data_IF_285065342717
#
_entry.id   IF_285065342717
#
_cell.length_a   1.000
_cell.length_b   1.000
_cell.length_c   1.000
_cell.angle_alpha   90.00
_cell.angle_beta   90.00
_cell.angle_gamma   90.00
#
_symmetry.space_group_name_H-M   'P 1'
#
loop_
_entity.id
_entity.type
_entity.pdbx_description
1 polymer ?
#
# COMPACT_ATOMS: atom_id res chain seq x y z
N UNK A 1 4.45 -8.08 16.40
CA UNK A 1 3.52 -9.05 16.26
C UNK A 1 4.82 -10.65 15.51
N UNK A 2 3.84 -11.78 15.90
CA UNK A 2 4.43 -12.30 14.22
C UNK A 2 3.71 -13.12 13.13
N UNK A 3 3.83 -12.48 11.84
CA UNK A 3 3.14 -13.37 11.29
C UNK A 3 3.16 -14.63 10.44
N UNK A 4 3.33 -16.02 10.53
CA UNK A 4 3.94 -16.53 9.81
C UNK A 4 3.08 -16.92 8.41
N UNK A 5 3.62 -17.79 6.97
CA UNK A 5 3.13 -18.00 6.20
C UNK A 5 3.27 -19.86 6.04
N UNK A 6 2.39 -20.55 5.86
CA UNK A 6 2.52 -22.09 5.61
C UNK A 6 3.25 -22.20 4.45
N UNK A 7 4.56 -22.37 4.38
CA UNK A 7 5.43 -22.93 3.08
C UNK A 7 6.73 -23.24 3.69
N UNK A 8 7.38 -23.74 2.67
CA UNK A 8 9.06 -23.77 2.53
C UNK A 8 9.44 -23.23 1.38
N UNK A 9 9.70 -21.42 1.77
CA UNK A 9 9.95 -20.41 1.14
C UNK A 9 11.44 -20.40 0.97
N UNK A 10 12.26 -21.51 1.41
CA UNK A 10 13.61 -21.68 0.46
C UNK A 10 13.69 -22.61 -0.50
N UNK A 11 12.47 -23.18 -1.41
CA UNK A 11 12.34 -24.22 -2.37
C UNK A 11 11.30 -23.15 -3.34
N UNK A 12 10.27 -22.84 -2.35
CA UNK A 12 8.89 -22.23 -3.58
C UNK A 12 8.67 -20.87 -3.24
N UNK A 13 8.52 -19.97 -4.25
CA UNK A 13 8.02 -18.85 -3.89
C UNK A 13 6.19 -18.88 -2.69
N UNK A 14 5.71 -18.04 -2.06
CA UNK A 14 4.28 -18.52 -1.51
C UNK A 14 3.51 -18.04 -2.74
N UNK A 15 2.20 -18.82 -2.63
CA UNK A 15 1.03 -18.51 -3.40
C UNK A 15 0.71 -17.19 -3.49
N UNK A 16 -0.20 -16.69 -4.37
CA UNK A 16 -0.50 -15.30 -4.67
C UNK A 16 -1.77 -15.53 -3.63
N UNK A 17 -2.56 -15.86 -3.47
CA UNK A 17 -3.22 -15.30 -1.89
C UNK A 17 -2.67 -15.33 -0.73
N UNK A 18 -1.99 -16.22 -0.68
CA UNK A 18 -1.09 -15.62 0.79
C UNK A 18 -0.63 -14.52 0.70
N UNK A 19 0.29 -13.95 -0.31
CA UNK A 19 0.57 -12.30 -0.05
C UNK A 19 -0.41 -11.44 -0.68
N UNK A 20 -1.36 -11.77 -1.60
CA UNK A 20 -2.58 -10.47 -1.26
C UNK A 20 -3.12 -10.93 0.05
N UNK A 21 -3.36 -11.84 0.91
CA UNK A 21 -3.80 -11.94 2.26
C UNK A 21 -2.51 -10.85 3.41
N UNK A 22 -1.57 -11.52 3.03
CA UNK A 22 -0.42 -10.74 3.86
C UNK A 22 -1.01 -9.58 3.71
N UNK A 23 -0.56 -8.56 2.51
CA UNK A 23 -0.77 -7.31 2.51
C UNK A 23 -2.20 -6.81 2.78
N UNK A 24 -3.43 -7.20 2.71
CA UNK A 24 -4.43 -7.22 3.02
C UNK A 24 -4.37 -7.00 4.71
N UNK A 25 -4.18 -8.17 5.26
CA UNK A 25 -3.64 -7.76 6.97
C UNK A 25 -2.67 -6.58 6.76
N UNK A 26 -1.63 -6.66 6.31
CA UNK A 26 -0.41 -5.55 6.85
C UNK A 26 -1.31 -3.88 6.78
N UNK A 27 -2.13 -3.87 5.73
CA UNK A 27 -2.74 -2.41 5.48
C UNK A 27 -3.69 -2.16 6.40
N UNK A 28 -4.62 -3.62 6.91
CA UNK A 28 -5.63 -3.33 8.33
C UNK A 28 -5.05 -2.89 9.45
N UNK A 29 -3.99 -3.37 9.47
CA UNK A 29 -2.56 -3.32 10.68
C UNK A 29 -2.56 -2.17 10.49
N UNK A 30 -1.66 -1.74 9.61
CA UNK A 30 -1.38 -0.04 9.73
C UNK A 30 -2.50 0.72 9.62
N UNK A 31 -3.89 0.75 9.39
CA UNK A 31 -4.75 1.90 9.59
C UNK A 31 -5.33 1.64 11.02
N UNK A 32 -5.46 0.51 11.56
CA UNK A 32 -5.73 0.43 13.20
C UNK A 32 -4.68 1.23 14.24
N UNK A 33 -3.42 0.86 13.70
CA UNK A 33 -2.20 1.51 14.56
C UNK A 33 -2.22 2.54 14.22
N UNK A 34 -2.51 3.23 12.84
CA UNK A 34 -2.54 4.78 12.46
C UNK A 34 -2.96 5.51 13.50
N UNK A 35 -3.87 5.36 14.44
CA UNK A 35 -5.30 5.37 14.45
C UNK A 35 -4.48 6.02 16.34
N UNK A 36 -3.47 5.18 16.99
CA UNK A 36 -2.92 5.56 18.12
C UNK A 36 -1.28 5.78 17.38
N UNK A 37 -1.00 5.62 16.65
CA UNK A 37 0.78 5.80 16.06
C UNK A 37 0.66 6.86 14.99
N UNK A 38 0.94 7.72 15.02
CA UNK A 38 1.36 8.77 13.91
C UNK A 38 2.08 8.18 12.89
N UNK A 39 2.93 7.48 12.86
CA UNK A 39 3.68 6.27 12.16
C UNK A 39 3.02 5.54 11.68
N UNK A 40 1.95 4.90 12.16
CA UNK A 40 1.23 3.23 11.70
C UNK A 40 2.67 2.55 12.01
N UNK A 41 2.36 1.40 10.99
CA UNK A 41 3.32 0.55 11.10
C UNK A 41 4.41 0.50 10.52
N UNK A 42 5.51 1.56 11.57
CA UNK A 42 7.08 1.81 10.71
C UNK A 42 7.92 0.53 10.96
N UNK A 43 7.58 -0.54 11.08
CA UNK A 43 8.72 -1.45 11.64
C UNK A 43 8.25 -2.94 11.05
N UNK A 44 8.08 -3.18 10.05
CA UNK A 44 7.88 -4.66 9.67
C UNK A 44 9.01 -5.32 8.78
N UNK A 45 9.47 -5.74 9.75
CA UNK A 45 10.92 -6.97 9.49
C UNK A 45 10.57 -8.29 9.30
N UNK A 46 11.19 -8.77 8.23
CA UNK A 46 11.47 -10.24 8.19
C UNK A 46 12.02 -11.08 9.39
N UNK A 47 11.37 -12.11 9.68
CA UNK A 47 12.45 -12.94 11.10
C UNK A 47 13.86 -12.98 10.94
N UNK A 48 14.44 -13.44 9.84
CA UNK A 48 15.85 -13.17 9.46
C UNK A 48 16.24 -11.58 9.68
N UNK A 49 15.56 -10.97 10.05
CA UNK A 49 16.17 -9.22 10.37
C UNK A 49 16.24 -8.98 12.50
N UNK A 50 15.54 -9.80 12.83
CA UNK A 50 15.22 -10.05 14.15
C UNK A 50 15.97 -10.84 14.79
N UNK A 51 16.28 -12.04 14.22
CA UNK A 51 16.68 -13.31 14.60
C UNK A 51 17.86 -14.38 13.89
N UNK A 52 18.90 -15.17 13.91
CA UNK A 52 19.74 -15.76 13.50
C UNK A 52 18.54 -16.93 12.97
N UNK A 53 18.15 -16.77 11.85
CA UNK A 53 17.36 -17.60 11.21
C UNK A 53 17.01 -17.36 9.69
N UNK A 54 16.99 -18.55 8.75
CA UNK A 54 16.91 -18.42 7.23
C UNK A 54 14.89 -17.67 6.54
N UNK A 55 14.29 -17.96 8.11
CA UNK A 55 12.78 -17.62 7.69
C UNK A 55 12.59 -15.66 7.47
N UNK A 56 11.76 -15.72 6.38
CA UNK A 56 11.09 -16.50 5.81
C UNK A 56 11.00 -17.21 4.43
N UNK A 57 12.66 -17.45 4.31
CA UNK A 57 13.35 -18.06 3.21
C UNK A 57 13.79 -16.93 2.01
N UNK A 58 14.44 -17.88 1.36
CA UNK A 58 15.10 -17.11 -0.18
C UNK A 58 14.19 -16.88 -1.14
N UNK A 59 13.29 -17.43 -1.20
CA UNK A 59 12.63 -17.29 -2.40
C UNK A 59 10.78 -16.34 -1.90
N UNK A 60 10.57 -16.12 -1.19
CA UNK A 60 9.94 -14.93 -0.06
C UNK A 60 9.96 -13.41 -0.72
N UNK A 61 9.40 -12.98 -1.60
CA UNK A 61 9.10 -12.07 -2.49
C UNK A 61 9.11 -10.19 -1.18
N UNK A 62 10.22 -10.04 -1.07
CA UNK A 62 10.57 -9.12 -0.18
C UNK A 62 10.04 -8.09 -0.72
N UNK A 63 11.04 -7.79 -1.84
CA UNK A 63 10.72 -6.10 -3.06
C UNK A 63 9.24 -6.21 -2.63
N UNK A 64 8.68 -7.34 -3.29
CA UNK A 64 6.88 -7.11 -3.72
C UNK A 64 6.28 -6.43 -2.42
N UNK A 65 6.70 -7.38 -1.23
CA UNK A 65 6.03 -6.86 0.16
C UNK A 65 6.46 -5.43 0.44
N UNK A 66 7.70 -4.57 0.01
CA UNK A 66 8.04 -3.47 0.58
C UNK A 66 6.88 -2.72 -0.44
N UNK A 67 7.23 -3.07 -1.76
CA UNK A 67 6.63 -1.90 -2.47
C UNK A 67 5.31 -1.71 -2.42
N UNK A 68 4.50 -2.91 -1.80
CA UNK A 68 3.45 -2.57 -1.86
C UNK A 68 2.45 -2.25 -0.19
N UNK A 69 3.81 -2.08 0.51
CA UNK A 69 3.26 -2.31 2.02
C UNK A 69 4.16 -0.73 2.60
N UNK A 70 5.40 -0.45 2.08
CA UNK A 70 5.98 0.55 2.59
C UNK A 70 5.18 2.25 2.62
N UNK A 71 5.09 2.28 4.53
CA UNK A 71 4.02 3.23 5.05
C UNK A 71 5.60 4.67 4.63
N UNK A 72 5.33 5.69 3.92
CA UNK A 72 6.60 6.96 3.88
C UNK A 72 6.85 7.10 5.00
N UNK A 73 8.05 6.03 5.02
CA UNK A 73 9.26 6.15 5.83
C UNK A 73 10.08 7.75 5.81
N UNK A 74 9.89 8.00 7.01
CA UNK A 74 10.41 9.33 7.66
C UNK A 74 11.60 10.07 6.92
N UNK A 75 12.00 11.56 6.55
CA UNK A 75 12.71 12.32 5.83
C UNK A 75 14.29 11.86 6.61
N UNK A 76 15.03 11.18 6.06
CA UNK A 76 16.40 11.42 5.73
C UNK A 76 17.13 11.87 4.31
N UNK A 77 16.69 13.16 4.12
CA UNK A 77 17.34 14.05 3.18
C UNK A 77 18.26 13.79 2.38
N UNK A 78 17.84 13.82 1.25
CA UNK A 78 18.10 14.02 -0.11
C UNK A 78 17.93 13.43 -1.46
N UNK A 79 16.94 14.09 -2.02
CA UNK A 79 16.63 14.27 -3.64
C UNK A 79 16.81 12.26 -4.61
N UNK A 80 15.04 12.35 -4.75
CA UNK A 80 14.61 11.31 -5.34
C UNK A 80 12.75 11.39 -5.51
N UNK A 81 12.60 12.19 -5.81
CA UNK A 81 11.14 12.45 -6.21
C UNK A 81 9.65 11.48 -5.50
N UNK A 82 8.58 12.01 -4.35
CA UNK A 82 7.85 11.47 -4.24
C UNK A 82 7.14 11.09 -5.70
N UNK A 83 7.62 9.87 -6.57
CA UNK A 83 7.21 9.70 -8.07
C UNK A 83 5.65 8.72 -7.12
N UNK A 84 5.45 8.18 -6.68
CA UNK A 84 4.48 7.39 -6.09
C UNK A 84 2.97 7.69 -6.48
N UNK A 85 3.29 9.51 -5.71
CA UNK A 85 2.19 10.26 -5.86
C UNK A 85 1.78 11.02 -6.96
N UNK A 86 2.79 11.09 -8.01
CA UNK A 86 2.64 11.52 -9.28
C UNK A 86 1.42 10.35 -10.09
N UNK A 87 1.58 9.15 -9.29
CA UNK A 87 1.82 7.67 -10.31
C UNK A 87 0.08 7.64 -9.84
N UNK A 88 -0.41 8.03 -8.73
CA UNK A 88 -1.30 7.63 -8.02
C UNK A 88 -2.56 9.02 -8.97
N UNK A 89 -2.47 10.53 -9.05
CA UNK A 89 -2.73 11.12 -10.12
C UNK A 89 -2.87 11.09 -11.49
N UNK A 90 -2.31 10.48 -12.01
CA UNK A 90 -1.87 10.42 -13.32
C UNK A 90 -2.95 8.87 -13.72
N UNK A 91 -3.18 7.86 -12.86
CA UNK A 91 -3.84 6.69 -12.72
C UNK A 91 -5.44 7.09 -12.38
N UNK A 92 -5.61 8.06 -11.55
CA UNK A 92 -6.87 8.52 -10.77
C UNK A 92 -7.61 9.13 -12.41
N UNK A 93 -6.94 10.23 -12.84
CA UNK A 93 -7.17 10.39 -14.33
C UNK A 93 -7.60 9.77 -15.35
N UNK A 94 -6.84 8.69 -15.42
CA UNK A 94 -6.41 7.33 -16.62
C UNK A 94 -8.09 6.94 -16.31
N UNK A 95 -8.37 6.76 -15.36
CA UNK A 95 -9.59 5.42 -14.61
C UNK A 95 -11.04 6.82 -14.94
N UNK A 96 -10.77 8.06 -14.85
CA UNK A 96 -11.64 8.88 -15.13
C UNK A 96 -11.98 9.10 -13.80
N UNK A 97 -11.75 8.77 -12.78
CA UNK A 97 -12.17 9.07 -11.16
C UNK A 97 -11.71 11.14 -10.90
N UNK A 98 -10.48 11.85 -11.62
CA UNK A 98 -10.78 12.84 -11.59
C UNK A 98 -10.75 13.79 -12.85
N UNK A 99 -11.01 14.69 -12.95
CA UNK A 99 -10.95 15.22 -14.67
C UNK A 99 -9.73 15.89 -15.27
N UNK A 100 -9.32 16.83 -13.89
CA UNK A 100 -8.27 17.55 -14.14
C UNK A 100 -7.06 17.03 -13.38
N UNK A 101 -5.87 17.64 -14.03
CA UNK A 101 -4.42 17.47 -13.24
C UNK A 101 -4.29 18.31 -12.26
N UNK A 102 -3.68 17.72 -10.93
CA UNK A 102 -3.55 17.81 -9.70
C UNK A 102 -2.14 17.59 -9.23
N UNK A 103 -1.40 18.82 -8.46
CA UNK A 103 -0.30 19.06 -7.49
C UNK A 103 -0.82 17.93 -6.64
N UNK A 104 -0.25 16.72 -6.06
CA UNK A 104 -0.59 15.80 -4.58
C UNK A 104 0.09 16.90 -3.78
N UNK A 105 0.41 17.28 -3.67
CA UNK A 105 0.64 18.13 -1.99
C UNK A 105 0.20 19.03 -2.12
N UNK A 106 -1.00 19.16 -2.83
CA UNK A 106 -2.15 20.71 -2.99
C UNK A 106 -2.91 20.40 -2.04
N UNK A 107 -3.29 21.05 -0.94
CA UNK A 107 -4.48 20.95 0.01
C UNK A 107 -5.78 21.12 -1.10
N UNK A 108 -6.56 19.68 -0.97
CA UNK A 108 -8.04 19.96 -1.50
C UNK A 108 -9.19 20.69 -1.08
N UNK A 109 -9.92 21.15 -1.87
CA UNK A 109 -11.05 21.73 -0.92
C UNK A 109 -12.29 20.82 -0.90
N UNK A 110 -12.66 20.92 0.41
CA UNK A 110 -14.06 20.04 0.47
C UNK A 110 -14.97 20.30 -0.35
N UNK A 111 -15.12 20.67 -0.93
CA UNK A 111 -16.16 20.70 -2.55
C UNK A 111 -15.41 19.50 -3.70
N UNK A 112 -14.03 19.66 -3.84
CA UNK A 112 -13.69 18.97 -4.57
C UNK A 112 -13.74 17.51 -4.10
N UNK A 113 -13.44 17.53 -2.72
CA UNK A 113 -13.96 15.91 -1.86
C UNK A 113 -15.05 15.24 -2.86
N UNK A 114 -15.71 16.28 -2.43
CA UNK A 114 -17.35 15.63 -2.56
C UNK A 114 -18.10 15.42 -4.29
N UNK A 115 -17.22 16.38 -4.90
CA UNK A 115 -17.15 16.24 -6.26
C UNK A 115 -17.05 14.20 -7.00
N UNK A 116 -15.64 14.28 -6.43
CA UNK A 116 -14.93 12.29 -6.53
C UNK A 116 -14.68 11.48 -5.84
N UNK A 117 -16.41 11.96 -4.71
CA UNK A 117 -17.01 10.99 -4.25
C UNK A 117 -18.06 10.45 -4.85
N UNK A 118 -19.04 11.74 -5.41
CA UNK A 118 -20.11 11.51 -6.06
C UNK A 118 -20.05 10.70 -7.89
N UNK A 119 -18.44 11.36 -8.27
CA UNK A 119 -17.96 10.26 -9.30
C UNK A 119 -18.11 8.54 -9.43
N UNK A 120 -17.20 8.50 -7.84
CA UNK A 120 -16.89 6.91 -7.70
C UNK A 120 -18.67 6.38 -7.35
N UNK A 121 -19.25 6.81 -7.02
CA UNK A 121 -20.89 6.30 -6.88
C UNK A 121 -21.35 6.07 -7.66
N UNK A 122 -21.59 6.82 -8.99
CA UNK A 122 -21.81 7.12 -10.54
C UNK A 122 -21.37 6.16 -10.60
N UNK A 123 -20.18 5.93 -11.15
CA UNK A 123 -19.26 4.54 -11.76
C UNK A 123 -19.60 3.46 -11.30
N UNK A 124 -19.75 2.92 -9.64
CA UNK A 124 -20.64 2.06 -9.19
C UNK A 124 -21.50 1.39 -9.61
N UNK A 125 -22.77 2.89 -9.84
CA UNK A 125 -23.97 2.83 -10.37
C UNK A 125 -23.57 2.36 -11.76
N UNK A 126 -23.07 2.64 -12.48
CA UNK A 126 -23.29 2.37 -13.86
C UNK A 126 -22.48 0.76 -14.29
N UNK A 127 -21.61 0.34 -13.72
CA UNK A 127 -20.94 -0.88 -13.19
C UNK A 127 -21.77 -1.96 -13.03
N UNK A 128 -22.84 -1.94 -12.25
CA UNK A 128 -23.67 -2.61 -11.74
C UNK A 128 -25.24 -2.88 -12.71
N UNK A 129 -25.09 -2.42 -13.42
CA UNK A 129 -26.12 -2.28 -14.75
C UNK A 129 -25.61 -2.82 -16.37
N UNK A 130 -24.15 -3.55 -16.37
CA UNK A 130 -23.81 -4.27 -17.33
C UNK A 130 -23.13 -5.62 -16.55
#
# INVERSE_FOLDING_TARGET
MGICLVGDFMKEVPAAAQIESLINLLTLLNQIYAAYNPQGLDDVKLHREVGATVCPGDMFPVEKLRGLYLPAAGDDGGHGTEEWKNEIILEARRIGLILEEHQPDEPAHKWFVLAVAMHLLELIKIGAFL
#
